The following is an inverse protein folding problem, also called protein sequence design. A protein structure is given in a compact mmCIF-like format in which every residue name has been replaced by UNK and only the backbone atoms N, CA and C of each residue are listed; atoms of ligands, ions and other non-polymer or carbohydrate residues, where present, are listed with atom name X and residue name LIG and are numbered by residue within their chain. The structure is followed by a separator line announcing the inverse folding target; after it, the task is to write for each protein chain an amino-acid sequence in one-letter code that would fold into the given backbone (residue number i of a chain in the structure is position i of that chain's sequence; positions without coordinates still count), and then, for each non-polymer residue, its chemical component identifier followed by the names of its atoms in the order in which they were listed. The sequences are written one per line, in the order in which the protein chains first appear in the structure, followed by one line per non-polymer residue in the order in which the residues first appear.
data_IF_055658453542
#
_entry.id   IF_055658453542
#
_cell.length_a   1.000
_cell.length_b   1.000
_cell.length_c   1.000
_cell.angle_alpha   90.00
_cell.angle_beta   90.00
_cell.angle_gamma   90.00
#
_symmetry.space_group_name_H-M   'P 1'
#
loop_
_entity.id
_entity.type
_entity.pdbx_description
1 polymer ?
#
# COMPACT_ATOMS: atom_id res chain seq x y z
N UNK A 1 -77.65 -17.84 -12.09
CA UNK A 1 -79.23 -17.36 -12.55
C UNK A 1 -79.93 -16.98 -11.37
N UNK A 2 -81.35 -16.21 -11.47
CA UNK A 2 -81.87 -15.92 -10.14
C UNK A 2 -82.35 -17.28 -9.97
N UNK A 3 -82.49 -17.27 -8.04
CA UNK A 3 -83.40 -19.18 -7.96
C UNK A 3 -84.87 -18.81 -8.12
N UNK A 4 -85.09 -20.10 -8.80
CA UNK A 4 -86.54 -20.19 -8.93
C UNK A 4 -87.40 -20.18 -7.73
N UNK A 5 -88.68 -19.53 -7.99
CA UNK A 5 -89.62 -19.85 -6.88
C UNK A 5 -90.54 -20.72 -6.75
N UNK A 6 -90.60 -21.37 -5.48
CA UNK A 6 -91.97 -22.16 -5.14
C UNK A 6 -92.95 -21.40 -6.03
N UNK A 7 -94.06 -21.64 -6.24
CA UNK A 7 -95.53 -21.04 -6.38
C UNK A 7 -96.09 -21.66 -5.30
N UNK A 8 -97.19 -20.47 -4.48
CA UNK A 8 -97.80 -21.33 -3.11
C UNK A 8 -99.07 -20.41 -3.74
N UNK A 9 -99.42 -19.47 -4.46
CA UNK A 9 -100.65 -18.78 -5.16
C UNK A 9 -101.09 -19.04 -6.07
N UNK A 10 -100.71 -19.83 -7.46
CA UNK A 10 -101.18 -20.38 -8.47
C UNK A 10 -102.16 -21.51 -8.21
N UNK A 11 -103.65 -21.61 -8.34
CA UNK A 11 -104.25 -22.73 -8.04
C UNK A 11 -104.35 -23.18 -9.22
N UNK A 12 -104.08 -24.78 -8.79
CA UNK A 12 -103.58 -25.88 -9.36
C UNK A 12 -104.99 -27.17 -10.48
N UNK A 13 -105.10 -27.50 -11.44
CA UNK A 13 -106.51 -27.80 -11.68
C UNK A 13 -106.73 -28.84 -11.03
N UNK A 14 -106.59 -29.04 -9.53
CA UNK A 14 -107.22 -29.68 -8.95
C UNK A 14 -107.44 -29.09 -7.77
N UNK A 15 -107.65 -27.42 -7.46
CA UNK A 15 -108.16 -26.82 -7.11
C UNK A 15 -107.48 -26.06 -5.46
N UNK A 16 -105.83 -26.82 -5.92
CA UNK A 16 -105.15 -26.64 -4.95
C UNK A 16 -104.33 -25.11 -5.17
N UNK A 17 -103.81 -24.58 -3.82
CA UNK A 17 -103.32 -23.01 -4.27
C UNK A 17 -101.54 -23.72 -3.99
N UNK A 18 -100.49 -23.36 -4.95
CA UNK A 18 -99.34 -23.25 -5.43
C UNK A 18 -98.76 -24.77 -6.24
N UNK A 19 -97.51 -24.42 -6.30
CA UNK A 19 -97.04 -26.04 -6.76
C UNK A 19 -97.25 -27.16 -6.21
N UNK A 20 -97.36 -28.81 -6.80
CA UNK A 20 -97.61 -29.55 -6.48
C UNK A 20 -96.32 -30.15 -5.34
N UNK A 21 -96.07 -31.13 -4.72
CA UNK A 21 -95.20 -31.46 -4.05
C UNK A 21 -94.01 -32.12 -5.45
N UNK A 22 -94.36 -32.63 -6.18
CA UNK A 22 -93.51 -32.73 -6.96
C UNK A 22 -92.70 -31.44 -7.91
N UNK A 23 -93.21 -30.48 -8.29
CA UNK A 23 -93.13 -29.13 -8.99
C UNK A 23 -92.12 -28.59 -7.63
N UNK A 24 -92.37 -28.64 -6.66
CA UNK A 24 -91.92 -27.82 -5.32
C UNK A 24 -90.65 -28.63 -5.14
N UNK A 25 -90.80 -29.64 -5.12
CA UNK A 25 -89.01 -30.22 -4.97
C UNK A 25 -88.34 -30.18 -5.93
N UNK A 26 -88.84 -30.27 -7.39
CA UNK A 26 -88.11 -30.01 -8.36
C UNK A 26 -87.17 -28.91 -8.28
N UNK A 27 -88.21 -27.81 -8.20
CA UNK A 27 -87.72 -26.15 -7.83
C UNK A 27 -86.40 -26.07 -6.92
N UNK A 28 -86.58 -26.97 -5.51
CA UNK A 28 -85.70 -26.75 -4.98
C UNK A 28 -84.24 -27.63 -5.21
N UNK A 29 -84.61 -28.84 -6.06
CA UNK A 29 -83.42 -29.57 -6.73
C UNK A 29 -82.41 -28.66 -7.39
N UNK A 30 -82.94 -27.96 -8.42
CA UNK A 30 -82.76 -27.06 -9.08
C UNK A 30 -81.56 -25.74 -8.39
N UNK A 31 -82.35 -25.55 -7.64
CA UNK A 31 -81.87 -24.01 -6.74
C UNK A 31 -80.57 -24.59 -6.07
N UNK A 32 -80.72 -26.23 -5.50
CA UNK A 32 -79.41 -26.42 -5.09
C UNK A 32 -78.49 -27.07 -6.32
N UNK A 33 -78.29 -27.60 -7.21
CA UNK A 33 -77.66 -27.55 -8.28
C UNK A 33 -77.22 -26.45 -8.67
N UNK A 34 -77.88 -25.19 -8.94
CA UNK A 34 -77.37 -24.02 -9.13
C UNK A 34 -76.09 -23.27 -7.78
N UNK A 35 -76.74 -23.71 -6.75
CA UNK A 35 -75.71 -23.34 -5.51
C UNK A 35 -74.47 -23.96 -5.22
N UNK A 36 -74.68 -25.55 -6.07
CA UNK A 36 -73.18 -26.38 -5.79
C UNK A 36 -72.93 -25.69 -7.34
N UNK A 37 -72.89 -25.00 -8.17
CA UNK A 37 -72.23 -25.15 -9.46
C UNK A 37 -71.64 -23.74 -8.89
N UNK A 38 -72.39 -22.57 -8.50
CA UNK A 38 -71.60 -21.59 -7.81
C UNK A 38 -70.47 -21.75 -6.89
N UNK A 39 -70.91 -22.38 -5.92
CA UNK A 39 -69.49 -23.11 -4.77
C UNK A 39 -68.14 -23.28 -5.67
N UNK A 40 -68.90 -24.15 -6.67
CA UNK A 40 -67.15 -25.15 -7.60
C UNK A 40 -66.70 -23.75 -8.07
N UNK A 41 -67.83 -22.77 -8.59
CA UNK A 41 -66.70 -21.90 -9.23
C UNK A 41 -66.08 -21.05 -8.66
N UNK A 42 -66.89 -20.77 -7.47
CA UNK A 42 -66.11 -20.04 -6.15
C UNK A 42 -64.71 -20.15 -5.66
N UNK A 43 -64.82 -21.85 -5.54
CA UNK A 43 -63.47 -22.54 -5.25
C UNK A 43 -62.51 -22.76 -6.12
N UNK A 44 -62.92 -22.71 -7.27
CA UNK A 44 -61.59 -22.85 -8.62
C UNK A 44 -61.26 -21.72 -8.35
N UNK A 45 -62.14 -20.67 -8.31
CA UNK A 45 -61.49 -18.83 -8.26
C UNK A 45 -60.56 -18.79 -7.23
N UNK A 46 -60.61 -19.61 -5.95
CA UNK A 46 -60.11 -19.31 -5.08
C UNK A 46 -58.27 -20.04 -5.16
N UNK A 47 -58.52 -20.95 -5.47
CA UNK A 47 -57.61 -21.98 -5.89
C UNK A 47 -56.82 -21.41 -6.82
N UNK A 48 -57.22 -20.55 -7.94
CA UNK A 48 -56.66 -19.65 -8.83
C UNK A 48 -55.85 -18.68 -8.40
N UNK A 49 -56.67 -17.80 -7.65
CA UNK A 49 -56.08 -16.92 -6.78
C UNK A 49 -54.83 -17.45 -6.02
N UNK A 50 -54.87 -18.28 -4.94
CA UNK A 50 -53.84 -19.02 -4.39
C UNK A 50 -52.73 -19.37 -5.25
N UNK A 51 -52.83 -19.62 -6.22
CA UNK A 51 -51.87 -20.16 -7.57
C UNK A 51 -50.64 -18.72 -7.63
N UNK A 52 -52.00 -17.74 -8.53
CA UNK A 52 -51.52 -16.47 -8.55
C UNK A 52 -50.84 -15.85 -7.69
N UNK A 53 -50.79 -15.61 -6.15
CA UNK A 53 -50.18 -14.80 -5.52
C UNK A 53 -49.08 -15.82 -5.09
N UNK A 54 -49.05 -17.38 -5.29
CA UNK A 54 -47.09 -18.25 -5.14
C UNK A 54 -46.58 -17.81 -6.30
N UNK A 55 -46.83 -17.22 -7.42
CA UNK A 55 -46.40 -17.02 -8.89
C UNK A 55 -46.04 -15.65 -8.30
N UNK A 56 -46.51 -14.99 -8.25
CA UNK A 56 -46.06 -13.44 -7.81
C UNK A 56 -44.92 -13.62 -6.73
N UNK A 57 -45.06 -14.06 -5.59
CA UNK A 57 -44.49 -14.26 -5.03
C UNK A 57 -42.72 -14.90 -5.06
N UNK A 58 -43.07 -15.76 -6.36
CA UNK A 58 -41.57 -16.58 -6.80
C UNK A 58 -40.80 -14.97 -7.65
N UNK A 59 -42.00 -14.78 -8.47
CA UNK A 59 -41.48 -13.75 -9.27
C UNK A 59 -40.89 -12.63 -9.17
N UNK A 60 -41.29 -11.99 -7.62
CA UNK A 60 -40.39 -10.88 -7.18
C UNK A 60 -39.35 -11.46 -6.46
N UNK A 61 -39.19 -12.46 -5.30
CA UNK A 61 -38.14 -13.24 -5.10
C UNK A 61 -36.98 -12.87 -6.04
N UNK A 62 -37.27 -13.75 -7.60
CA UNK A 62 -36.35 -13.65 -8.95
C UNK A 62 -35.82 -12.16 -8.99
N UNK A 63 -37.36 -11.41 -8.86
CA UNK A 63 -36.52 -9.84 -9.34
C UNK A 63 -35.78 -8.98 -8.53
N UNK A 64 -35.88 -9.34 -7.32
CA UNK A 64 -35.09 -9.15 -5.40
C UNK A 64 -33.45 -9.47 -6.33
N UNK A 65 -33.54 -11.24 -6.54
CA UNK A 65 -32.02 -11.36 -6.72
C UNK A 65 -31.26 -10.63 -7.90
N UNK A 66 -31.80 -10.57 -9.04
CA UNK A 66 -31.48 -10.08 -10.07
C UNK A 66 -31.31 -8.59 -9.86
N UNK A 67 -31.71 -7.50 -8.94
CA UNK A 67 -31.15 -6.73 -8.68
C UNK A 67 -30.37 -6.57 -8.14
N UNK A 68 -29.88 -7.52 -6.70
CA UNK A 68 -28.89 -7.40 -5.77
C UNK A 68 -27.61 -7.86 -6.52
N UNK A 69 -28.01 -8.92 -7.61
CA UNK A 69 -27.12 -9.53 -8.80
C UNK A 69 -26.37 -8.28 -9.63
N UNK A 70 -27.28 -7.36 -10.23
CA UNK A 70 -26.56 -6.37 -10.70
C UNK A 70 -26.01 -5.09 -9.83
N UNK A 71 -26.24 -4.77 -9.12
CA UNK A 71 -26.03 -3.80 -7.61
C UNK A 71 -24.85 -4.08 -7.30
N UNK A 72 -24.41 -5.50 -7.44
CA UNK A 72 -23.05 -5.62 -7.33
C UNK A 72 -22.40 -6.07 -8.40
N UNK A 73 -22.65 -6.00 -9.64
CA UNK A 73 -22.05 -6.17 -10.65
C UNK A 73 -21.50 -4.67 -11.45
N UNK A 74 -22.62 -3.93 -11.23
CA UNK A 74 -22.27 -1.76 -10.85
C UNK A 74 -21.27 -1.80 -10.00
N UNK A 75 -21.28 -2.01 -8.85
CA UNK A 75 -20.62 -1.75 -7.73
C UNK A 75 -19.11 -2.24 -8.34
N UNK A 76 -18.84 -3.57 -8.91
CA UNK A 76 -17.63 -3.91 -9.13
C UNK A 76 -17.02 -3.61 -9.98
N UNK A 77 -18.20 -3.02 -11.22
CA UNK A 77 -17.95 -2.47 -12.36
C UNK A 77 -16.82 -0.69 -11.89
N UNK A 78 -18.12 0.18 -11.16
CA UNK A 78 -17.16 0.79 -11.27
C UNK A 78 -16.02 1.00 -9.87
N UNK A 79 -15.41 0.28 -9.32
CA UNK A 79 -14.02 -0.06 -9.04
C UNK A 79 -13.76 -0.08 -9.96
N UNK A 80 -13.37 -1.28 -11.13
CA UNK A 80 -12.70 -1.62 -11.87
C UNK A 80 -12.09 -0.18 -12.91
N UNK A 81 -13.25 1.11 -12.66
CA UNK A 81 -12.97 2.29 -13.82
C UNK A 81 -12.22 3.38 -12.62
N UNK A 82 -12.87 3.05 -11.59
CA UNK A 82 -12.31 3.97 -10.73
C UNK A 82 -10.43 3.47 -10.28
N UNK A 83 -10.36 1.83 -10.07
CA UNK A 83 -8.76 1.99 -10.14
C UNK A 83 -8.37 2.22 -11.43
N UNK A 84 -8.88 2.21 -12.82
CA UNK A 84 -8.13 2.16 -14.30
C UNK A 84 -7.94 3.41 -13.99
N UNK A 85 -8.83 4.77 -13.69
CA UNK A 85 -8.48 5.80 -13.55
C UNK A 85 -7.08 6.52 -12.70
N UNK A 86 -7.34 5.71 -11.83
CA UNK A 86 -5.86 6.05 -10.64
C UNK A 86 -4.72 5.45 -11.12
N UNK A 87 -5.09 4.38 -11.90
CA UNK A 87 -3.48 3.84 -12.58
C UNK A 87 -3.19 4.77 -13.51
N UNK A 88 -3.95 6.26 -14.22
CA UNK A 88 -3.23 7.35 -14.41
C UNK A 88 -2.81 8.41 -14.43
N UNK A 89 -2.86 7.93 -12.91
CA UNK A 89 -2.56 9.40 -12.04
C UNK A 89 -0.70 9.56 -11.65
N UNK A 90 -0.26 10.21 -12.02
CA UNK A 90 0.78 10.33 -11.64
C UNK A 90 0.98 10.81 -10.47
N UNK A 91 1.80 10.25 -9.67
CA UNK A 91 2.14 11.24 -7.81
C UNK A 91 0.78 10.40 -6.87
N UNK A 92 0.56 9.06 -7.14
CA UNK A 92 -0.24 8.65 -6.50
C UNK A 92 0.39 8.05 -5.37
N UNK A 93 1.20 7.33 -5.39
CA UNK A 93 2.19 6.69 -4.91
C UNK A 93 3.20 7.22 -3.70
N UNK A 94 2.60 6.98 -2.35
CA UNK A 94 3.66 8.66 -1.63
C UNK A 94 5.40 7.74 -1.35
N UNK A 95 4.88 6.57 -1.53
CA UNK A 95 6.41 5.53 -1.48
C UNK A 95 7.51 5.64 -2.65
N UNK A 96 8.56 6.15 -2.38
CA UNK A 96 9.36 6.71 -3.32
C UNK A 96 10.23 4.95 -3.27
N UNK A 97 10.66 4.26 -4.63
CA UNK A 97 11.07 3.30 -4.69
C UNK A 97 10.40 2.15 -4.48
N UNK A 98 9.16 1.94 -4.38
CA UNK A 98 8.50 1.04 -4.21
C UNK A 98 8.57 -0.46 -4.53
N UNK A 99 9.09 -0.39 -6.35
CA UNK A 99 9.67 -1.71 -6.88
C UNK A 99 10.85 -2.03 -6.39
N UNK A 100 11.85 -1.19 -5.41
CA UNK A 100 13.13 -1.47 -4.98
C UNK A 100 14.33 -1.71 -6.42
N UNK A 101 13.90 -0.55 -7.75
CA UNK A 101 14.75 -0.25 -9.04
C UNK A 101 15.80 0.15 -8.44
N UNK A 102 16.31 0.85 -7.07
CA UNK A 102 17.46 1.72 -6.96
C UNK A 102 18.19 1.15 -5.40
N UNK A 103 19.21 1.35 -5.75
CA UNK A 103 20.10 0.52 -4.50
C UNK A 103 21.50 1.57 -4.56
N UNK A 104 21.44 3.20 -4.63
CA UNK A 104 22.65 3.62 -4.65
C UNK A 104 24.11 3.31 -3.81
N UNK A 105 24.00 3.00 -2.56
CA UNK A 105 24.56 2.56 -0.96
C UNK A 105 25.53 0.74 -1.77
N UNK A 106 24.57 0.45 -2.41
CA UNK A 106 25.12 -0.92 -2.55
C UNK A 106 23.76 -2.29 -2.48
N UNK A 107 24.09 -3.24 -2.94
CA UNK A 107 22.97 -4.44 -3.19
C UNK A 107 22.63 -5.39 -1.72
N UNK A 108 23.51 -5.59 -0.65
CA UNK A 108 23.18 -5.90 0.30
C UNK A 108 23.91 -5.27 1.38
N UNK A 109 23.12 -5.45 2.33
CA UNK A 109 23.52 -4.73 3.67
C UNK A 109 22.97 -5.36 4.83
N UNK A 110 23.51 -5.71 5.50
CA UNK A 110 23.84 -6.60 7.08
C UNK A 110 23.62 -6.41 8.49
N UNK A 111 23.79 -4.65 8.06
CA UNK A 111 23.45 -3.75 9.83
C UNK A 111 22.52 -3.15 9.55
N UNK A 112 22.00 -2.12 10.55
CA UNK A 112 21.06 -1.29 11.07
C UNK A 112 21.43 -0.14 9.52
N UNK A 113 20.71 0.19 8.95
CA UNK A 113 20.94 1.73 8.42
C UNK A 113 19.69 1.99 6.75
N UNK A 114 19.96 3.05 5.90
CA UNK A 114 19.57 3.09 5.06
C UNK A 114 20.11 1.68 3.74
N UNK A 115 19.07 0.82 2.87
CA UNK A 115 20.03 0.01 2.01
C UNK A 115 19.56 0.15 0.45
N UNK A 116 18.66 -0.47 0.03
CA UNK A 116 17.91 -0.05 -0.68
C UNK A 116 17.26 1.54 -0.38
N UNK A 117 17.29 2.52 -1.86
CA UNK A 117 17.01 4.07 -1.49
C UNK A 117 15.91 4.24 -1.01
N UNK A 118 15.54 5.39 0.07
CA UNK A 118 14.48 5.25 1.16
C UNK A 118 14.43 4.41 2.12
N UNK A 119 14.56 2.85 2.08
CA UNK A 119 14.19 2.03 3.07
C UNK A 119 15.50 2.30 3.90
N UNK A 120 15.27 1.48 5.10
CA UNK A 120 15.76 1.56 6.53
C UNK A 120 15.55 -0.09 6.72
N UNK A 121 16.56 -0.80 6.90
CA UNK A 121 16.82 -2.27 7.61
C UNK A 121 16.75 -1.43 9.05
N UNK A 122 15.91 -1.04 9.40
CA UNK A 122 15.67 -0.95 11.06
C UNK A 122 16.15 -1.94 11.99
N UNK A 123 16.79 -2.00 12.66
CA UNK A 123 16.79 -3.23 13.55
C UNK A 123 17.11 -2.90 15.03
N UNK A 124 17.49 -4.04 16.00
CA UNK A 124 17.92 -4.07 17.23
C UNK A 124 17.59 -5.39 17.56
N UNK A 125 18.85 -5.84 18.11
CA UNK A 125 19.31 -7.26 18.56
C UNK A 125 18.66 -8.02 17.60
N UNK A 126 19.04 -8.25 16.71
CA UNK A 126 18.24 -8.96 15.60
C UNK A 126 19.27 -9.08 14.28
N UNK A 127 19.70 -9.94 14.19
CA UNK A 127 20.38 -10.14 12.74
C UNK A 127 19.54 -10.07 11.49
N UNK A 128 19.97 -9.28 10.86
CA UNK A 128 18.73 -9.13 9.66
C UNK A 128 19.87 -8.21 8.38
N UNK A 129 19.70 -9.23 7.26
CA UNK A 129 20.16 -8.49 6.05
C UNK A 129 19.15 -8.12 4.77
N UNK A 130 19.46 -6.81 4.67
CA UNK A 130 18.48 -6.47 3.13
C UNK A 130 19.56 -6.74 1.94
N UNK A 131 18.46 -7.27 0.90
CA UNK A 131 19.59 -7.83 -0.20
C UNK A 131 18.46 -7.23 -1.20
N UNK A 132 19.05 -7.29 -2.23
CA UNK A 132 18.33 -7.23 -3.80
C UNK A 132 18.13 -8.50 -4.56
N UNK A 133 16.86 -8.73 -4.35
CA UNK A 133 16.66 -9.92 -5.51
C UNK A 133 15.98 -9.55 -6.63
N UNK A 134 16.80 -10.41 -7.96
CA UNK A 134 16.78 -10.17 -8.95
C UNK A 134 15.39 -11.13 -9.24
N UNK A 135 14.27 -10.74 -10.44
CA UNK A 135 13.47 -11.42 -10.50
C UNK A 135 13.69 -11.76 -11.81
N UNK A 136 12.83 -13.39 -11.76
CA UNK A 136 12.70 -13.79 -13.63
C UNK A 136 11.38 -12.80 -14.25
N UNK A 137 11.37 -12.71 -15.63
CA UNK A 137 10.89 -12.16 -16.32
C UNK A 137 9.50 -13.16 -16.35
N UNK A 138 8.68 -12.12 -15.85
CA UNK A 138 7.65 -12.54 -15.74
C UNK A 138 6.93 -12.78 -14.57
N UNK A 139 8.24 -13.52 -13.84
CA UNK A 139 7.70 -13.93 -12.47
C UNK A 139 6.53 -13.12 -11.67
N UNK A 140 6.80 -11.86 -11.12
CA UNK A 140 5.73 -10.89 -11.02
C UNK A 140 5.71 -9.61 -11.74
N UNK A 141 4.43 -9.47 -12.98
CA UNK A 141 4.41 -8.39 -13.79
C UNK A 141 4.30 -7.34 -13.77
N UNK A 142 5.49 -6.76 -14.47
CA UNK A 142 6.06 -5.29 -14.08
C UNK A 142 7.20 -5.17 -13.17
N UNK A 143 7.32 -5.81 -12.68
CA UNK A 143 9.06 -5.47 -11.22
C UNK A 143 9.99 -6.68 -12.28
N UNK A 144 11.61 -6.01 -12.00
CA UNK A 144 12.51 -6.40 -12.17
C UNK A 144 13.13 -6.89 -10.62
N UNK A 145 13.39 -5.95 -9.53
CA UNK A 145 14.14 -6.07 -8.98
C UNK A 145 12.45 -6.25 -6.96
N UNK A 146 13.96 -6.83 -6.33
CA UNK A 146 12.42 -7.09 -4.90
C UNK A 146 13.60 -6.96 -3.82
N UNK A 147 13.10 -6.58 -2.62
CA UNK A 147 13.68 -6.62 -1.41
C UNK A 147 13.97 -7.60 -0.88
N UNK A 148 14.56 -8.37 -0.61
CA UNK A 148 14.75 -9.75 0.42
C UNK A 148 15.11 -9.47 1.41
N UNK A 149 14.48 -9.84 2.73
CA UNK A 149 14.80 -9.67 4.46
C UNK A 149 15.64 -11.17 4.35
N UNK A 150 16.61 -11.21 5.24
CA UNK A 150 16.60 -12.43 5.67
C UNK A 150 17.05 -11.86 7.31
N UNK A 151 16.57 -12.65 8.27
CA UNK A 151 16.19 -12.46 9.98
C UNK A 151 16.32 -13.53 10.80
N UNK A 152 16.83 -13.84 11.73
CA UNK A 152 16.59 -14.35 12.42
C UNK A 152 15.84 -13.92 14.23
N UNK A 153 15.21 -15.11 14.24
CA UNK A 153 14.60 -14.27 15.98
C UNK A 153 15.70 -13.80 17.13
N UNK A 154 15.16 -12.99 18.18
CA UNK A 154 15.41 -12.12 18.94
C UNK A 154 15.40 -13.12 20.38
N UNK A 155 16.10 -12.50 21.36
CA UNK A 155 15.88 -13.17 22.63
C UNK A 155 15.80 -12.25 23.68
N UNK A 156 15.80 -10.94 23.31
CA UNK A 156 15.37 -9.82 24.39
C UNK A 156 13.71 -8.95 24.53
N UNK A 157 13.04 -8.87 24.60
CA UNK A 157 12.07 -8.09 25.18
C UNK A 157 12.26 -6.53 23.86
N UNK A 158 12.94 -5.84 24.15
CA UNK A 158 13.32 -5.28 22.98
C UNK A 158 13.94 -5.00 21.73
N UNK A 159 14.17 -6.24 21.64
CA UNK A 159 14.63 -6.85 20.05
C UNK A 159 13.85 -6.95 19.24
N UNK A 160 14.10 -6.51 17.81
CA UNK A 160 13.27 -6.48 16.70
C UNK A 160 13.86 -6.27 15.37
N UNK A 161 12.83 -6.32 14.20
CA UNK A 161 13.53 -6.25 12.92
C UNK A 161 12.21 -5.54 12.30
N UNK A 162 12.85 -4.60 10.95
CA UNK A 162 11.59 -3.89 10.73
C UNK A 162 12.11 -3.48 9.06
N UNK A 163 10.90 -3.68 7.92
CA UNK A 163 11.72 -2.68 7.03
C UNK A 163 10.98 -1.08 7.11
N UNK A 164 11.44 -0.65 7.32
CA UNK A 164 10.86 0.94 7.49
C UNK A 164 10.89 1.81 5.84
N UNK A 165 9.95 2.61 5.69
CA UNK A 165 9.99 3.92 4.73
C UNK A 165 9.95 4.78 5.88
N UNK A 166 10.08 5.98 5.38
CA UNK A 166 9.76 7.24 5.83
C UNK A 166 9.59 8.62 4.84
N UNK A 167 8.11 9.20 4.85
CA UNK A 167 7.29 10.11 4.62
C UNK A 167 7.66 11.37 4.33
N UNK A 168 8.24 12.44 4.13
CA UNK A 168 8.31 13.95 4.30
C UNK A 168 6.74 14.55 4.63
N UNK A 169 6.64 15.99 5.51
CA UNK A 169 5.75 16.56 5.79
C UNK A 169 4.40 15.84 6.37
N UNK A 170 4.47 15.19 7.32
CA UNK A 170 3.50 14.57 8.30
C UNK A 170 2.22 15.38 8.65
N UNK A 171 2.65 16.55 8.64
CA UNK A 171 1.18 17.38 8.59
C UNK A 171 0.05 17.60 7.56
N UNK A 172 1.21 17.22 6.11
CA UNK A 172 -0.03 16.92 5.07
C UNK A 172 -0.97 15.91 4.96
N UNK A 173 -0.40 14.94 6.18
CA UNK A 173 -1.50 13.77 6.50
C UNK A 173 -2.57 14.09 7.41
N UNK A 174 -2.32 14.58 7.97
CA UNK A 174 -3.22 14.94 9.48
C UNK A 174 -4.95 14.95 8.78
N UNK A 175 -5.49 14.01 9.49
CA UNK A 175 -7.02 13.14 9.72
C UNK A 175 -7.13 12.97 8.19
N UNK A 176 -6.28 12.01 7.45
CA UNK A 176 -6.30 11.77 6.12
C UNK A 176 -6.47 9.98 6.04
N UNK A 177 -7.08 9.55 4.97
CA UNK A 177 -7.76 8.59 5.14
C UNK A 177 -6.22 8.07 4.14
N UNK A 178 -5.77 6.49 4.46
CA UNK A 178 -4.27 6.44 3.57
C UNK A 178 -4.83 4.62 3.45
N UNK A 179 -4.43 3.82 2.17
CA UNK A 179 -4.28 2.40 1.91
C UNK A 179 -2.74 2.23 1.71
N UNK A 180 -2.87 1.27 2.28
CA UNK A 180 -1.08 0.38 2.15
C UNK A 180 -1.37 -0.65 1.08
N UNK A 181 -0.72 -0.79 -0.01
CA UNK A 181 -0.92 -2.14 -0.49
C UNK A 181 0.58 -2.33 -1.12
N UNK A 182 0.87 -4.09 -1.39
CA UNK A 182 2.53 -4.20 -1.39
C UNK A 182 2.05 -5.75 -1.48
N UNK A 183 3.37 -6.29 -2.42
CA UNK A 183 3.27 -7.60 -2.78
C UNK A 183 4.39 -8.52 -1.90
N UNK A 184 4.22 -9.16 -1.18
CA UNK A 184 4.99 -10.06 -0.67
C UNK A 184 5.00 -11.63 -0.82
N UNK A 185 6.11 -12.34 0.36
CA UNK A 185 6.18 -13.70 -0.32
C UNK A 185 7.18 -14.30 0.56
N UNK A 186 6.95 -15.16 1.20
CA UNK A 186 7.97 -15.95 2.37
C UNK A 186 8.48 -17.04 1.47
N UNK A 187 9.77 -17.59 2.64
CA UNK A 187 10.25 -18.88 2.29
C UNK A 187 9.78 -19.85 3.00
N UNK A 188 9.01 -20.09 3.56
CA UNK A 188 8.57 -20.94 4.76
C UNK A 188 6.83 -20.27 4.60
N UNK A 189 5.88 -20.79 4.33
CA UNK A 189 4.46 -20.40 4.47
C UNK A 189 4.24 -20.44 5.86
N UNK A 190 3.32 -19.55 6.24
CA UNK A 190 2.88 -19.18 7.81
C UNK A 190 3.96 -18.82 8.55
N UNK A 191 4.71 -17.36 7.70
CA UNK A 191 5.69 -16.80 8.21
C UNK A 191 4.49 -15.05 8.04
N UNK A 192 4.66 -14.55 9.46
CA UNK A 192 3.59 -13.11 9.28
C UNK A 192 4.90 -11.92 9.18
N UNK A 193 4.08 -10.49 8.86
CA UNK A 193 4.12 -9.29 8.72
C UNK A 193 3.31 -8.79 9.18
N UNK A 194 3.76 -7.96 10.10
CA UNK A 194 2.60 -6.90 10.85
C UNK A 194 3.54 -5.31 10.48
N UNK A 195 2.10 -4.31 9.66
CA UNK A 195 1.96 -2.96 9.21
C UNK A 195 1.96 -2.38 10.21
N UNK A 196 2.33 -1.53 10.32
CA UNK A 196 1.95 -0.38 11.52
C UNK A 196 2.59 1.00 10.65
N UNK A 197 2.07 1.95 10.93
CA UNK A 197 2.64 3.61 10.82
C UNK A 197 2.45 3.94 12.28
N UNK A 198 3.56 4.87 12.30
CA UNK A 198 4.08 5.45 13.39
C UNK A 198 4.38 7.31 12.82
N UNK A 199 4.17 8.15 13.65
CA UNK A 199 4.48 9.24 14.08
C UNK A 199 5.51 10.03 14.62
N UNK A 200 6.67 10.80 13.39
CA UNK A 200 7.67 11.51 13.93
C UNK A 200 7.63 12.96 13.82
N UNK A 201 8.17 13.07 15.24
CA UNK A 201 7.77 15.09 15.27
C UNK A 201 9.19 15.76 14.65
N UNK A 202 10.14 14.83 14.52
CA UNK A 202 11.62 15.35 13.88
C UNK A 202 11.90 16.60 14.36
N UNK A 203 11.94 16.44 15.66
CA UNK A 203 12.57 17.45 17.08
C UNK A 203 11.22 18.45 17.30
N UNK A 204 10.07 18.71 16.75
CA UNK A 204 8.60 19.04 17.34
C UNK A 204 8.06 18.51 17.99
N UNK A 205 7.03 18.52 18.37
CA UNK A 205 5.98 17.79 19.23
C UNK A 205 4.64 17.99 18.98
N UNK A 206 4.29 16.78 19.24
CA UNK A 206 2.31 15.79 19.22
C UNK A 206 2.00 15.83 20.29
N UNK A 207 0.69 16.48 20.11
CA UNK A 207 -0.11 16.49 21.79
C UNK A 207 -0.01 14.74 22.32
N UNK A 208 0.25 15.12 23.16
CA UNK A 208 0.13 13.47 24.09
C UNK A 208 -1.28 12.68 23.64
N UNK A 209 -2.09 13.20 23.91
CA UNK A 209 -3.76 12.20 23.54
C UNK A 209 -3.18 11.84 22.06
N UNK A 210 -2.88 11.74 21.22
CA UNK A 210 -2.31 11.73 19.52
C UNK A 210 -1.79 10.33 19.81
N UNK A 211 -2.17 9.01 19.27
CA UNK A 211 -1.07 7.91 19.62
C UNK A 211 -0.28 7.90 18.03
N UNK A 212 1.00 8.02 18.53
CA UNK A 212 2.42 8.17 18.07
C UNK A 212 2.37 6.98 17.20
N UNK A 213 2.27 6.05 17.39
CA UNK A 213 2.55 4.46 16.87
C UNK A 213 1.38 3.46 17.17
N UNK A 214 1.78 2.63 16.73
CA UNK A 214 0.20 1.16 16.41
C UNK A 214 -0.97 1.78 15.80
N UNK A 215 -0.50 2.75 14.92
CA UNK A 215 -1.22 3.07 14.05
C UNK A 215 -1.54 1.91 12.53
N UNK A 216 -2.97 1.83 12.51
CA UNK A 216 -3.37 0.74 11.25
C UNK A 216 -2.91 -0.39 11.36
N UNK A 217 -2.30 -1.05 12.54
CA UNK A 217 -2.14 -2.04 12.91
C UNK A 217 -2.52 -3.50 12.64
N UNK A 218 -2.19 -4.02 10.98
CA UNK A 218 -2.45 -5.36 10.56
C UNK A 218 -1.70 -6.55 10.73
N UNK A 219 -1.89 -7.90 10.87
CA UNK A 219 -0.84 -8.58 10.12
C UNK A 219 -1.46 -9.54 9.15
N UNK A 220 -0.10 -10.07 8.40
CA UNK A 220 -0.42 -10.69 7.02
C UNK A 220 0.01 -12.04 7.58
N UNK A 221 -0.23 -13.08 7.17
CA UNK A 221 0.13 -14.41 6.90
C UNK A 221 0.69 -14.81 5.65
N UNK A 222 2.06 -14.84 5.19
CA UNK A 222 2.51 -15.06 3.94
C UNK A 222 2.26 -16.39 3.76
N UNK A 223 2.11 -16.45 2.40
CA UNK A 223 2.48 -18.22 1.20
C UNK A 223 3.63 -17.86 0.68
N UNK A 224 4.42 -19.25 -0.12
CA UNK A 224 5.34 -19.00 -0.57
C UNK A 224 5.48 -18.76 -2.02
N UNK A 225 3.91 -18.04 -2.64
CA UNK A 225 3.76 -17.35 -3.52
C UNK A 225 3.86 -15.65 -3.30
N UNK A 226 3.81 -15.11 -4.44
CA UNK A 226 4.06 -13.42 -4.35
C UNK A 226 2.16 -13.48 -3.85
N UNK A 227 1.90 -12.40 -3.13
CA UNK A 227 0.47 -12.32 -2.94
C UNK A 227 0.66 -10.90 -2.86
N UNK A 228 -0.60 -9.98 -2.90
CA UNK A 228 -0.70 -8.95 -2.76
C UNK A 228 -1.81 -8.54 -1.51
N UNK A 229 -1.07 -7.99 -0.53
CA UNK A 229 -1.78 -7.31 1.04
C UNK A 229 -2.19 -5.74 0.99
N UNK A 230 -3.20 -5.50 1.25
CA UNK A 230 -3.51 -4.27 1.36
C UNK A 230 -4.33 -4.18 2.88
N UNK A 231 -3.94 -3.14 3.49
CA UNK A 231 -4.45 -2.69 4.73
C UNK A 231 -4.88 -1.07 4.66
N UNK A 232 -6.25 -0.23 5.16
CA UNK A 232 -6.62 0.90 4.86
C UNK A 232 -6.36 1.49 6.40
N UNK A 233 -6.09 2.80 6.68
CA UNK A 233 -5.92 3.28 8.06
C UNK A 233 -6.04 4.55 8.06
N UNK A 234 -6.64 5.60 8.85
CA UNK A 234 -6.63 7.19 9.00
C UNK A 234 -5.47 7.74 9.62
N UNK A 235 -5.09 8.42 9.22
CA UNK A 235 -3.74 8.97 10.17
C UNK A 235 -4.52 9.99 11.52
N UNK A 236 -3.87 9.82 12.51
CA UNK A 236 -4.95 10.62 13.67
C UNK A 236 -4.99 12.08 12.98
N UNK A 237 -5.75 13.33 13.33
CA UNK A 237 -5.45 14.72 13.59
C UNK A 237 -4.09 15.26 14.62
N UNK A 238 -3.92 15.61 14.05
CA UNK A 238 -2.31 16.63 14.01
C UNK A 238 -2.75 17.87 14.74
N UNK A 239 -3.88 18.45 14.52
CA UNK A 239 -3.98 20.18 15.47
C UNK A 239 -3.35 20.04 16.51
N UNK A 240 -3.08 21.37 17.20
CA UNK A 240 -1.95 21.64 18.17
C UNK A 240 -0.46 20.65 18.06
N UNK A 241 -0.23 20.12 16.92
CA UNK A 241 1.19 19.65 16.85
C UNK A 241 2.12 21.01 16.11
N UNK A 242 3.34 20.49 16.90
CA UNK A 242 4.42 21.45 15.88
C UNK A 242 5.57 20.67 15.59
N UNK A 243 5.43 20.89 14.22
CA UNK A 243 6.21 20.21 13.62
C UNK A 243 7.21 20.86 13.00
N UNK A 244 8.39 20.00 12.08
CA UNK A 244 9.39 20.69 11.68
C UNK A 244 9.76 19.77 10.06
N UNK A 245 10.49 20.66 9.76
CA UNK A 245 10.87 19.64 8.39
C UNK A 245 11.68 18.27 8.03
N UNK A 246 11.94 17.92 9.26
CA UNK A 246 12.16 16.53 9.70
C UNK A 246 10.73 15.43 10.14
N UNK A 247 9.97 16.01 10.33
CA UNK A 247 8.43 15.89 10.59
C UNK A 247 7.91 14.34 9.50
N UNK A 248 7.95 13.07 10.16
CA UNK A 248 7.86 12.06 9.18
C UNK A 248 6.48 11.16 9.54
N UNK A 249 6.06 10.94 8.38
CA UNK A 249 5.00 9.23 8.14
C UNK A 249 5.89 8.32 7.96
N UNK A 250 5.93 7.40 8.88
CA UNK A 250 6.94 6.62 9.00
C UNK A 250 5.72 5.04 8.78
N UNK A 251 5.81 3.97 7.77
CA UNK A 251 5.75 2.72 7.88
C UNK A 251 6.35 1.96 8.01
N UNK A 252 5.90 0.54 9.03
CA UNK A 252 6.74 -0.09 10.03
C UNK A 252 6.85 -1.23 9.21
N UNK A 253 7.47 -2.81 8.29
CA UNK A 253 6.78 -3.95 7.99
C UNK A 253 7.41 -4.73 8.82
N UNK A 254 7.16 -4.91 10.14
CA UNK A 254 7.61 -5.69 10.95
C UNK A 254 7.87 -7.33 11.15
N UNK A 255 9.26 -7.62 11.05
CA UNK A 255 9.58 -9.54 10.31
C UNK A 255 9.88 -9.95 11.80
N UNK A 256 10.20 -9.43 12.93
CA UNK A 256 10.04 -10.26 14.36
C UNK A 256 10.14 -9.29 15.21
N UNK A 257 9.66 -9.51 16.62
CA UNK A 257 9.47 -8.63 17.52
C UNK A 257 9.53 -8.95 18.60
N UNK A 258 10.14 -8.99 19.86
CA UNK A 258 10.14 -8.62 21.17
C UNK A 258 9.22 -8.33 21.96
N UNK A 259 8.26 -8.83 23.15
CA UNK A 259 7.39 -8.22 23.86
C UNK A 259 6.75 -6.77 24.19
N UNK A 260 7.79 -6.26 24.25
CA UNK A 260 8.17 -4.52 24.05
C UNK A 260 7.12 -3.42 23.01
N UNK A 261 7.00 -4.69 21.66
CA UNK A 261 6.40 -4.07 20.78
C UNK A 261 4.96 -4.43 20.25
N UNK A 262 4.75 -5.55 21.27
CA UNK A 262 3.55 -5.88 21.32
C UNK A 262 2.33 -5.22 20.24
N UNK A 263 2.30 -3.97 21.03
CA UNK A 263 0.91 -2.76 21.05
C UNK A 263 1.40 -2.57 19.33
N UNK A 264 2.44 -2.39 19.28
CA UNK A 264 2.81 -1.94 17.61
C UNK A 264 2.65 -2.97 16.51
N UNK A 265 2.86 -4.33 16.73
CA UNK A 265 2.83 -5.20 16.01
C UNK A 265 1.48 -6.36 15.61
N UNK A 266 0.70 -6.39 16.75
CA UNK A 266 -0.29 -6.73 17.01
C UNK A 266 0.46 -8.49 17.74
N UNK A 267 1.04 -8.40 18.26
CA UNK A 267 1.51 -9.77 19.34
C UNK A 267 2.18 -10.47 17.94
N UNK A 268 2.88 -9.68 17.26
CA UNK A 268 4.09 -11.00 15.82
C UNK A 268 4.62 -11.65 16.85
N UNK A 269 5.46 -11.51 17.77
CA UNK A 269 6.45 -12.73 18.44
C UNK A 269 7.97 -12.49 17.26
N UNK A 270 8.49 -13.26 18.18
CA UNK A 270 9.87 -13.96 17.17
C UNK A 270 10.33 -15.36 16.32
N UNK A 271 10.15 -14.62 15.50
CA UNK A 271 10.06 -15.18 14.31
C UNK A 271 11.17 -15.37 13.14
N UNK A 272 11.73 -16.17 12.41
CA UNK A 272 13.29 -16.57 11.78
C UNK A 272 13.08 -16.54 10.61
N UNK A 273 12.76 -16.25 9.45
CA UNK A 273 13.20 -16.79 7.63
C UNK A 273 13.33 -15.50 6.78
N UNK A 274 12.89 -15.79 6.03
CA UNK A 274 13.04 -14.62 4.49
C UNK A 274 12.02 -14.44 4.07
N UNK A 275 11.81 -13.03 4.17
CA UNK A 275 10.56 -12.47 3.22
C UNK A 275 11.00 -11.30 2.24
N UNK A 276 10.02 -11.82 1.43
CA UNK A 276 10.50 -10.72 -0.02
C UNK A 276 9.88 -9.80 -0.28
N UNK A 277 9.76 -9.05 -0.64
CA UNK A 277 9.33 -7.24 -0.98
C UNK A 277 8.72 -6.57 -2.29
N UNK A 278 7.93 -6.24 -2.66
CA UNK A 278 8.00 -5.52 -4.45
C UNK A 278 6.51 -4.53 -4.29
N UNK A 279 6.72 -3.70 -4.75
CA UNK A 279 5.60 -2.88 -5.06
C UNK A 279 4.68 -2.08 -4.02
N UNK A 280 5.82 -2.24 -3.25
CA UNK A 280 5.32 -0.95 -1.95
C UNK A 280 4.59 0.07 -2.41
N UNK A 281 3.17 0.26 -1.72
CA UNK A 281 2.61 1.56 -1.89
C UNK A 281 1.76 2.35 -1.58
N UNK A 282 1.63 3.32 -0.45
CA UNK A 282 0.71 4.05 0.29
C UNK A 282 -0.27 5.07 -0.54
N UNK A 283 -0.82 5.97 -0.60
CA UNK A 283 -2.00 6.17 -1.34
C UNK A 283 -2.96 6.61 -0.99
N UNK A 284 -3.67 8.32 -1.35
CA UNK A 284 -5.02 8.73 -0.70
C UNK A 284 -5.80 8.13 -0.61
N UNK A 285 -6.58 7.88 0.29
CA UNK A 285 -8.07 7.14 -0.21
C UNK A 285 -8.33 5.92 0.34
N UNK A 286 -9.12 5.07 0.69
CA UNK A 286 -9.76 3.61 1.04
C UNK A 286 -9.68 3.07 -0.12
N UNK A 287 -9.17 2.51 -1.37
CA UNK A 287 -9.24 2.19 -1.97
C UNK A 287 -7.71 1.92 -2.72
N UNK A 288 -7.15 0.31 -2.63
CA UNK A 288 -5.94 0.35 -3.15
C UNK A 288 -5.76 -0.13 -5.01
N UNK A 289 -5.61 1.20 -5.19
CA UNK A 289 -5.43 0.89 -6.62
C UNK A 289 -4.31 0.38 -7.08
N UNK A 290 -3.67 -0.26 -8.71
CA UNK A 290 -2.54 -1.12 -9.09
C UNK A 290 -1.01 0.16 -9.00
N UNK A 291 -0.33 -1.07 -8.31
CA UNK A 291 0.91 0.02 -8.57
C UNK A 291 1.19 0.80 -9.75
N UNK A 292 1.44 2.17 -8.97
CA UNK A 292 2.06 3.05 -9.55
C UNK A 292 3.54 2.80 -10.40
N UNK A 293 3.94 2.69 -11.30
CA UNK A 293 5.35 2.61 -11.82
C UNK A 293 5.56 3.93 -12.71
N UNK A 294 6.00 5.24 -11.90
CA UNK A 294 6.76 5.79 -12.38
C UNK A 294 8.22 5.93 -13.36
N UNK A 295 7.96 6.78 -14.44
CA UNK A 295 9.16 6.63 -15.07
C UNK A 295 10.68 6.88 -14.34
N UNK A 296 11.30 5.68 -15.01
CA UNK A 296 12.57 5.75 -14.01
C UNK A 296 13.68 6.94 -13.77
N UNK A 297 13.58 7.74 -14.85
CA UNK A 297 14.34 9.46 -14.31
C UNK A 297 13.91 10.33 -13.28
N UNK A 298 12.32 9.63 -13.09
CA UNK A 298 11.72 10.64 -12.23
C UNK A 298 11.82 9.58 -10.72
N UNK A 299 11.56 8.59 -10.86
CA UNK A 299 11.60 7.85 -9.64
C UNK A 299 13.29 7.89 -9.10
N UNK A 300 14.38 7.75 -9.51
CA UNK A 300 15.52 8.26 -9.96
C UNK A 300 15.65 9.74 -9.13
N UNK A 301 15.15 10.33 -9.75
CA UNK A 301 15.15 12.00 -9.05
C UNK A 301 14.80 11.99 -7.99
N UNK A 302 13.90 11.43 -7.50
CA UNK A 302 12.98 11.09 -6.10
C UNK A 302 14.12 11.03 -4.87
N UNK A 303 14.33 9.61 -5.32
CA UNK A 303 15.94 8.57 -4.87
C UNK A 303 16.69 10.10 -4.38
N UNK A 304 17.47 10.76 -5.34
CA UNK A 304 18.29 11.47 -5.09
C UNK A 304 18.45 12.62 -4.46
N UNK A 305 17.33 12.82 -4.27
CA UNK A 305 16.77 14.21 -3.11
C UNK A 305 17.16 14.03 -1.95
N UNK A 306 16.99 12.74 -1.45
CA UNK A 306 17.76 11.82 -0.07
C UNK A 306 19.08 12.16 0.01
N UNK A 307 19.17 10.68 -1.31
CA UNK A 307 20.79 10.56 -1.17
C UNK A 307 21.43 10.30 -2.51
N UNK A 308 22.51 10.78 -2.81
CA UNK A 308 23.30 11.18 -3.80
C UNK A 308 24.70 11.03 -3.96
N UNK A 309 25.01 10.18 -4.98
CA UNK A 309 26.67 9.73 -5.08
C UNK A 309 26.88 9.97 -6.59
N UNK A 310 27.77 10.82 -6.73
CA UNK A 310 28.75 10.88 -8.14
C UNK A 310 29.32 9.46 -8.75
N UNK A 311 29.51 8.58 -8.36
CA UNK A 311 29.27 7.41 -9.04
C UNK A 311 28.42 6.74 -9.96
N UNK A 312 28.81 6.23 -10.60
CA UNK A 312 27.54 5.36 -11.69
C UNK A 312 26.92 3.81 -10.66
N UNK A 313 25.78 3.97 -10.94
CA UNK A 313 25.06 3.09 -10.27
C UNK A 313 25.53 1.90 -10.04
N UNK A 314 26.23 1.01 -10.70
CA UNK A 314 26.83 -0.30 -10.27
C UNK A 314 28.09 0.13 -8.82
N UNK A 315 28.52 1.04 -9.07
CA UNK A 315 29.71 1.08 -7.93
C UNK A 315 29.27 1.63 -6.45
N UNK A 316 30.02 1.03 -5.73
CA UNK A 316 29.93 1.17 -4.45
C UNK A 316 30.33 1.99 -4.00
N UNK A 317 30.11 3.03 -3.38
CA UNK A 317 31.10 3.76 -2.58
C UNK A 317 31.85 3.49 -1.44
N UNK A 318 33.04 4.34 -2.37
CA UNK A 318 33.90 3.81 -1.41
C UNK A 318 35.06 2.62 -2.02
N UNK A 319 34.46 2.29 -3.44
CA UNK A 319 35.31 1.58 -4.47
C UNK A 319 36.22 2.34 -5.84
N UNK A 320 36.99 1.78 -5.36
CA UNK A 320 37.55 1.96 -7.18
C UNK A 320 36.63 2.28 -8.24
N UNK A 321 36.92 3.68 -8.86
CA UNK A 321 35.99 3.91 -9.97
C UNK A 321 36.63 5.35 -10.29
N UNK A 322 36.54 5.43 -11.96
CA UNK A 322 36.66 6.54 -12.73
C UNK A 322 35.45 7.70 -13.21
N UNK A 323 34.20 6.31 -13.36
CA UNK A 323 33.50 6.63 -13.67
C UNK A 323 32.57 7.80 -12.76
N UNK A 324 32.11 8.42 -13.30
CA UNK A 324 31.27 9.77 -12.91
C UNK A 324 31.93 10.82 -11.32
N UNK A 325 33.24 10.69 -11.64
CA UNK A 325 34.34 11.41 -10.85
C UNK A 325 34.38 13.13 -10.83
N UNK A 326 34.23 13.75 -9.67
CA UNK A 326 34.31 15.15 -9.86
C UNK A 326 36.04 15.44 -10.41
N UNK A 327 36.48 15.68 -11.77
CA UNK A 327 37.33 16.35 -12.21
C UNK A 327 37.63 18.04 -11.80
N UNK A 328 39.05 18.03 -11.12
CA UNK A 328 39.56 19.33 -11.18
C UNK A 328 41.11 19.76 -12.07
N UNK A 329 41.35 20.37 -13.22
CA UNK A 329 42.82 20.53 -13.79
C UNK A 329 42.86 22.04 -13.48
N UNK A 330 44.65 21.26 -12.52
CA UNK A 330 45.56 22.95 -12.33
C UNK A 330 45.03 23.11 -10.88
N UNK A 331 46.10 22.67 -10.19
CA UNK A 331 45.96 22.68 -8.54
C UNK A 331 47.70 23.02 -8.27
N UNK A 332 47.50 23.98 -7.20
CA UNK A 332 48.55 24.50 -7.07
C UNK A 332 49.32 23.02 -5.75
N UNK A 333 50.70 22.48 -6.24
CA UNK A 333 50.60 21.35 -5.30
C UNK A 333 51.35 22.40 -4.22
N UNK A 334 50.90 21.14 -2.66
CA UNK A 334 51.41 21.45 -1.18
C UNK A 334 50.16 22.97 -1.12
N UNK A 335 49.27 23.32 -2.22
CA UNK A 335 48.80 24.49 -1.33
C UNK A 335 47.11 23.99 -1.20
N UNK A 336 46.39 25.08 -0.60
CA UNK A 336 44.87 24.67 -0.59
C UNK A 336 44.11 25.03 -1.73
N UNK A 337 43.82 23.85 -1.93
CA UNK A 337 42.68 24.15 -3.58
C UNK A 337 41.28 23.85 -2.95
N UNK A 338 40.36 24.34 -3.69
CA UNK A 338 39.07 24.51 -3.48
C UNK A 338 38.12 24.04 -4.86
N UNK A 339 37.17 22.89 -4.97
CA UNK A 339 36.52 22.41 -6.16
C UNK A 339 34.99 22.34 -5.48
N UNK A 340 33.91 22.89 -6.33
CA UNK A 340 32.87 23.26 -6.21
C UNK A 340 31.61 22.04 -6.59
N UNK A 341 31.04 21.41 -5.87
CA UNK A 341 30.39 20.01 -5.97
C UNK A 341 28.62 20.64 -6.83
N UNK A 342 28.17 20.48 -7.90
CA UNK A 342 26.80 21.00 -7.76
C UNK A 342 26.16 19.35 -7.68
N UNK A 343 24.93 19.86 -6.81
CA UNK A 343 24.18 18.28 -6.95
C UNK A 343 23.58 18.07 -8.11
N UNK A 344 22.72 17.13 -8.40
CA UNK A 344 22.22 17.09 -9.85
C UNK A 344 20.65 16.97 -9.20
N UNK A 345 20.48 16.93 -7.91
CA UNK A 345 18.72 17.24 -8.02
C UNK A 345 18.92 17.73 -6.48
N UNK A 346 18.48 19.09 -6.07
CA UNK A 346 18.40 19.67 -5.13
C UNK A 346 17.75 18.74 -3.56
N UNK A 347 18.38 18.90 -2.44
CA UNK A 347 18.32 17.88 -1.68
C UNK A 347 17.37 18.15 -0.92
N UNK A 348 16.39 17.38 -0.08
CA UNK A 348 15.68 17.71 0.84
C UNK A 348 15.86 18.68 2.48
N UNK A 349 17.21 18.51 2.91
CA UNK A 349 17.85 18.79 3.62
C UNK A 349 18.84 19.29 3.02
N UNK A 350 20.24 20.12 4.64
CA UNK A 350 21.48 19.86 4.16
C UNK A 350 22.00 18.63 4.60
N UNK A 351 22.90 18.40 3.41
CA UNK A 351 23.62 16.45 3.58
C UNK A 351 24.73 16.37 4.15
N UNK A 352 24.58 15.38 4.89
CA UNK A 352 26.32 14.95 5.29
C UNK A 352 26.88 14.72 4.02
N UNK A 353 28.05 15.10 4.30
CA UNK A 353 28.71 15.04 2.99
C UNK A 353 30.07 13.45 3.55
N UNK A 354 30.27 13.03 2.34
CA UNK A 354 31.74 11.79 2.59
C UNK A 354 32.17 11.97 0.80
N UNK A 355 33.50 12.25 0.97
CA UNK A 355 34.39 12.51 0.25
C UNK A 355 35.63 10.87 0.03
N UNK A 356 35.72 10.55 -1.39
CA UNK A 356 36.40 9.32 -1.78
C UNK A 356 37.05 9.64 -2.47
N UNK A 357 38.70 9.19 -2.35
CA UNK A 357 39.59 9.13 -3.24
C UNK A 357 39.00 8.04 -4.87
N UNK A 358 38.82 8.41 -5.89
CA UNK A 358 38.59 7.76 -7.18
C UNK A 358 39.40 6.25 -7.27
N UNK A 359 40.15 6.44 -6.58
CA UNK A 359 41.49 5.37 -7.31
C UNK A 359 41.60 4.21 -6.14
N UNK A 360 41.43 4.37 -4.80
CA UNK A 360 41.90 3.36 -3.46
C UNK A 360 40.65 3.69 -2.58
N UNK A 361 39.38 4.24 -2.79
CA UNK A 361 38.25 4.12 -2.07
C UNK A 361 38.27 4.83 -0.84
N UNK A 362 39.32 5.11 -0.87
CA UNK A 362 39.91 5.88 0.75
C UNK A 362 38.76 7.07 0.88
N UNK A 363 38.30 7.19 2.29
CA UNK A 363 36.92 8.44 2.41
C UNK A 363 38.33 9.20 3.45
N UNK A 364 38.23 10.74 3.03
CA UNK A 364 38.58 12.05 3.06
C UNK A 364 40.17 12.13 2.33
N UNK A 365 40.04 11.37 1.26
CA UNK A 365 41.00 11.56 0.41
C UNK A 365 40.49 11.79 -1.18
N UNK A 366 41.59 12.38 -2.14
CA UNK A 366 41.46 12.65 -3.32
C UNK A 366 42.60 11.86 -3.80
N UNK A 367 42.49 11.49 -5.39
CA UNK A 367 43.70 11.37 -6.11
C UNK A 367 44.14 12.69 -6.89
N UNK A 368 45.39 12.57 -7.51
CA UNK A 368 45.89 13.40 -8.36
C UNK A 368 46.74 12.41 -9.59
N UNK A 369 46.43 13.19 -10.68
CA UNK A 369 46.62 12.69 -12.35
C UNK A 369 47.62 11.53 -12.19
N UNK A 370 48.50 11.76 -11.18
CA UNK A 370 49.81 10.58 -11.33
C UNK A 370 49.93 9.73 -10.26
N UNK A 371 48.56 9.63 -9.62
CA UNK A 371 48.05 8.47 -9.17
C UNK A 371 48.56 8.84 -7.60
N UNK A 372 48.92 9.70 -7.07
CA UNK A 372 49.64 10.24 -5.48
C UNK A 372 47.96 10.61 -5.15
N UNK A 373 47.82 10.48 -3.85
CA UNK A 373 46.77 10.44 -2.66
C UNK A 373 47.34 11.73 -2.02
N UNK A 374 45.93 12.93 -1.92
CA UNK A 374 45.82 14.36 -1.42
C UNK A 374 44.96 13.94 -0.51
N UNK A 375 44.87 15.09 0.35
CA UNK A 375 43.86 15.31 1.65
C UNK A 375 42.56 16.29 1.54
N UNK A 376 41.66 15.72 1.94
CA UNK A 376 40.34 16.36 2.10
C UNK A 376 40.97 16.80 3.51
N UNK A 377 40.46 18.51 3.47
CA UNK A 377 40.73 19.67 4.48
C UNK A 377 39.73 19.97 5.43
N UNK A 378 38.57 19.82 3.91
CA UNK A 378 37.01 20.02 4.83
C UNK A 378 36.10 20.28 3.86
N UNK A 379 34.78 20.09 4.10
CA UNK A 379 33.54 20.07 3.15
C UNK A 379 32.88 21.59 3.98
N UNK A 380 32.74 22.40 2.96
CA UNK A 380 31.82 23.89 3.31
C UNK A 380 31.07 24.52 2.70
N UNK A 381 30.33 25.56 3.05
CA UNK A 381 29.25 25.81 2.43
C UNK A 381 28.10 24.78 1.92
N UNK A 382 27.90 23.89 2.66
CA UNK A 382 27.24 23.21 2.34
C UNK A 382 25.40 23.01 2.61
N UNK A 383 24.94 22.98 1.25
CA UNK A 383 23.70 23.73 1.38
C UNK A 383 23.01 22.41 0.38
N UNK A 384 21.59 22.65 0.16
CA UNK A 384 20.57 21.60 -0.20
C UNK A 384 20.81 21.93 -1.98
N UNK A 385 21.48 22.51 -2.87
CA UNK A 385 22.00 22.40 -4.16
C UNK A 385 23.44 21.89 -4.63
N UNK A 386 24.95 22.09 -3.42
CA UNK A 386 25.80 21.82 -3.22
C UNK A 386 26.59 21.77 -2.26
N UNK A 387 28.05 22.04 -2.75
CA UNK A 387 29.09 22.15 -1.62
C UNK A 387 30.31 22.58 -2.24
N UNK A 388 31.25 23.18 -1.07
CA UNK A 388 32.25 23.09 -1.60
C UNK A 388 33.66 22.15 -0.95
N UNK A 389 34.59 21.57 -1.29
CA UNK A 389 35.57 20.41 -0.90
C UNK A 389 36.73 21.33 -1.07
N UNK A 390 37.17 21.76 -0.01
CA UNK A 390 38.80 21.68 0.68
C UNK A 390 40.04 20.85 0.44
N UNK A 391 40.71 20.86 -0.06
CA UNK A 391 41.70 19.96 -0.18
C UNK A 391 43.51 20.26 -0.33
N UNK A 392 43.93 19.34 -0.09
CA UNK A 392 45.35 19.85 -0.74
C UNK A 392 46.36 18.34 -1.59
N UNK A 393 46.17 19.00 -2.88
CA UNK A 393 47.01 17.80 -3.92
C UNK A 393 48.21 17.50 -3.79
N UNK A 394 48.52 16.56 -3.45
CA UNK A 394 49.82 15.86 -3.72
C UNK A 394 50.76 16.13 -5.03
N UNK A 395 50.26 16.65 -5.68
CA UNK A 395 50.77 16.82 -7.09
C UNK A 395 50.15 18.43 -7.82
N UNK A 396 51.04 19.18 -8.42
CA UNK A 396 49.75 20.27 -9.50
C UNK A 396 49.20 19.91 -10.47
N UNK A 397 48.98 18.69 -10.49
CA UNK A 397 48.28 18.14 -11.98
C UNK A 397 47.14 17.93 -11.67
N UNK A 398 46.33 18.37 -10.73
CA UNK A 398 44.87 18.30 -10.80
C UNK A 398 44.33 17.41 -9.64
N UNK A 399 43.17 17.13 -9.44
CA UNK A 399 42.22 16.42 -8.18
C UNK A 399 41.57 15.90 -8.92
N UNK A 400 41.10 14.60 -8.33
CA UNK A 400 40.02 13.72 -9.13
C UNK A 400 39.14 13.08 -7.44
N UNK A 401 38.01 12.92 -7.35
CA UNK A 401 37.57 11.92 -6.38
C UNK A 401 36.13 12.18 -6.81
N UNK A 402 35.12 11.08 -5.71
CA UNK A 402 33.69 11.00 -5.59
C UNK A 402 33.26 11.27 -4.54
N UNK A 403 32.00 11.71 -4.05
CA UNK A 403 31.33 12.03 -3.20
C UNK A 403 29.97 11.60 -3.12
N UNK A 404 29.41 11.58 -1.53
CA UNK A 404 28.09 11.21 -1.16
C UNK A 404 27.29 12.25 -0.83
N UNK A 405 26.18 12.62 -0.73
CA UNK A 405 25.64 13.77 -0.18
C UNK A 405 24.30 13.04 0.74
N UNK A 406 24.21 12.87 1.58
CA UNK A 406 22.81 11.82 2.54
C UNK A 406 22.15 13.25 3.51
N UNK A 407 20.86 13.02 2.62
CA UNK A 407 20.03 13.78 3.44
C UNK A 407 18.88 13.37 3.66
N UNK A 408 19.17 11.68 4.30
CA UNK A 408 17.76 11.04 4.46
C UNK A 408 17.03 11.09 6.16
N UNK A 409 15.90 11.28 6.04
CA UNK A 409 14.92 11.70 7.50
C UNK A 409 15.75 10.65 8.38
#
# INVERSE_FOLDING_TARGET
MPQKLIDQTTIQPDGRPGDDAFTAFATCNDNFEDAEQRLSALEGGSSNIGQDVANLKTGLQQETQLRTDADAAEATARQNADAALGARILGKNIVINGDFRFWQRGTGFNAAGYGADRFLNNINGITCSMTRLSLGVGEIAGFKYACRMSFNGGSDPAHYATLQHRMENLGYYSGKTLTFSGYMRANTAGLKVAFEVALGAGGGTIPGAVPISGIGVQTFTLGATWQRFTTTFTVPNLAGASLTDNSSLNFNLWLSAGSNHNSRNNNLGFQSGIVDFVGLQLEEGSIATTFEQRPEALEFALCQRFYEKSYDLNFIPGSSSVWGRVNRFYDKQGGGSTADVRFTVRKRATPVMAIYNDQTGQINSISAANGASGTVSSVINIGETGCQVNYTPATSWGAAFHYTADAEL
#
